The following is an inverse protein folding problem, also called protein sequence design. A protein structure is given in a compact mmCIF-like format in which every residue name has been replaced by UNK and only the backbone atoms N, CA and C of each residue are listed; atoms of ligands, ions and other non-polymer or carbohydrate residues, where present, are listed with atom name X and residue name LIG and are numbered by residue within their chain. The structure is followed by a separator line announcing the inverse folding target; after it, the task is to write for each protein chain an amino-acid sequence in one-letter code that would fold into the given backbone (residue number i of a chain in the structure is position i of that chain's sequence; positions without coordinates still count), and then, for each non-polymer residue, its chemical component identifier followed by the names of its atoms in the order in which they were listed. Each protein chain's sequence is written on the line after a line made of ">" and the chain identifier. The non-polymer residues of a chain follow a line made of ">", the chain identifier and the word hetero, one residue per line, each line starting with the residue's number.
data_IF_095750211911
#
_entry.id   IF_095750211911
#
_cell.length_a   1.000
_cell.length_b   1.000
_cell.length_c   1.000
_cell.angle_alpha   90.00
_cell.angle_beta   90.00
_cell.angle_gamma   90.00
#
_symmetry.space_group_name_H-M   'P 1'
#
loop_
_entity.id
_entity.type
_entity.pdbx_description
1 polymer ?
#
# COMPACT_ATOMS: atom_id res chain seq x y z
N UNK A 1 -0.38 18.26 -2.48
CA UNK A 1 -1.56 17.95 -3.50
C UNK A 1 -2.24 16.35 -2.85
N UNK A 2 -1.25 15.62 -3.38
CA UNK A 2 -1.13 14.45 -3.22
C UNK A 2 -2.32 13.63 -1.83
N UNK A 3 -1.26 13.96 -0.40
CA UNK A 3 -2.08 13.16 1.15
C UNK A 3 -3.72 13.45 1.09
N UNK A 4 -3.90 14.63 0.34
CA UNK A 4 -5.60 14.85 0.61
C UNK A 4 -6.55 14.07 0.39
N UNK A 5 -5.93 13.30 -0.94
CA UNK A 5 -6.95 12.78 -1.96
C UNK A 5 -6.87 11.29 -2.03
N UNK A 6 -5.69 10.99 -1.60
CA UNK A 6 -5.38 9.67 -2.02
C UNK A 6 -6.19 8.55 -1.07
N UNK A 7 -6.94 8.68 0.49
CA UNK A 7 -8.10 8.09 1.05
C UNK A 7 -9.45 7.61 0.43
N UNK A 8 -9.69 9.14 -0.10
CA UNK A 8 -11.14 8.72 -1.08
C UNK A 8 -10.65 8.26 -2.04
N UNK A 9 -9.96 8.58 -3.00
CA UNK A 9 -9.42 7.64 -4.13
C UNK A 9 -9.59 6.52 -3.98
N UNK A 10 -8.54 5.56 -3.34
CA UNK A 10 -8.84 4.44 -2.85
C UNK A 10 -10.22 3.93 -2.43
N UNK A 11 -10.77 4.64 -1.37
CA UNK A 11 -12.18 4.16 -1.16
C UNK A 11 -13.49 3.87 -2.39
N UNK A 12 -12.94 4.97 -3.26
CA UNK A 12 -13.71 4.43 -4.69
C UNK A 12 -14.03 3.28 -5.26
N UNK A 13 -12.27 2.59 -5.13
CA UNK A 13 -12.03 1.65 -5.97
C UNK A 13 -12.04 0.08 -4.61
N UNK A 14 -13.02 0.56 -3.99
CA UNK A 14 -13.47 -0.61 -2.93
C UNK A 14 -12.20 -1.04 -2.25
N UNK A 15 -10.99 0.43 -1.81
CA UNK A 15 -9.85 -0.18 -1.35
C UNK A 15 -10.01 0.90 -0.05
N UNK A 16 -9.31 0.47 1.01
CA UNK A 16 -9.75 1.07 2.30
C UNK A 16 -8.26 1.10 3.37
N UNK A 17 -7.89 2.71 4.06
CA UNK A 17 -6.82 2.65 4.57
C UNK A 17 -6.68 1.92 5.61
N UNK A 18 -6.00 1.00 6.06
CA UNK A 18 -6.31 0.61 7.41
C UNK A 18 -4.95 1.03 8.77
N UNK A 19 -3.61 1.68 7.51
CA UNK A 19 -2.64 2.38 8.46
C UNK A 19 -1.68 3.47 7.73
N UNK A 20 -2.07 4.33 7.66
CA UNK A 20 -1.20 5.66 7.98
C UNK A 20 -0.13 5.86 8.60
N UNK A 21 1.30 5.70 8.59
CA UNK A 21 2.55 6.32 9.73
C UNK A 21 3.43 7.01 9.20
N UNK A 22 4.48 7.81 10.00
CA UNK A 22 5.53 8.41 9.72
C UNK A 22 6.41 7.42 10.28
N UNK A 23 7.74 7.05 9.27
CA UNK A 23 8.66 6.47 10.01
C UNK A 23 9.47 7.21 10.92
N UNK A 24 9.86 6.07 12.17
CA UNK A 24 10.42 6.62 13.15
C UNK A 24 11.52 5.97 13.11
N UNK A 25 11.86 4.33 12.99
CA UNK A 25 13.08 3.88 13.52
C UNK A 25 12.99 2.25 12.88
N UNK A 26 14.18 1.60 12.75
CA UNK A 26 13.95 0.09 12.72
C UNK A 26 14.34 -0.79 13.89
N UNK A 27 14.07 -1.05 14.95
CA UNK A 27 14.45 -1.52 15.54
C UNK A 27 14.91 -3.06 15.47
N UNK A 28 14.83 -3.42 14.47
CA UNK A 28 15.53 -4.93 13.63
C UNK A 28 15.88 -4.76 12.04
N UNK A 29 16.73 -4.98 11.42
CA UNK A 29 17.05 -5.04 9.95
C UNK A 29 17.28 -3.74 9.71
N UNK A 30 17.35 -3.43 8.16
CA UNK A 30 17.45 -2.81 7.33
C UNK A 30 16.08 -2.63 6.59
N UNK A 31 15.86 -1.37 6.18
CA UNK A 31 14.56 -1.27 5.07
C UNK A 31 14.33 -0.05 4.40
N UNK A 32 15.78 1.02 4.59
CA UNK A 32 16.38 2.25 4.30
C UNK A 32 16.32 2.34 2.76
N UNK A 33 16.27 3.37 2.34
CA UNK A 33 15.33 4.87 3.11
C UNK A 33 14.09 4.31 2.71
N UNK A 34 13.15 4.95 4.06
CA UNK A 34 11.89 4.82 4.10
C UNK A 34 11.16 6.30 5.23
N UNK A 35 10.18 6.59 4.45
CA UNK A 35 9.81 8.04 5.39
C UNK A 35 8.58 8.04 5.55
N UNK A 36 7.02 7.02 5.05
CA UNK A 36 6.03 7.03 5.45
C UNK A 36 5.59 5.08 5.29
N UNK A 37 4.63 4.76 5.66
CA UNK A 37 4.02 3.61 6.05
C UNK A 37 2.21 3.69 5.08
N UNK A 38 1.88 3.23 4.02
CA UNK A 38 0.32 2.99 3.95
C UNK A 38 -0.13 1.58 3.84
N UNK A 39 -0.56 1.32 5.05
CA UNK A 39 -1.66 0.21 4.44
C UNK A 39 -2.98 -0.02 3.76
N UNK A 40 -3.33 -0.64 2.81
CA UNK A 40 -4.47 -0.57 2.07
C UNK A 40 -5.49 -2.29 2.55
N UNK A 41 -6.29 -2.26 2.79
CA UNK A 41 -7.09 -3.63 2.38
C UNK A 41 -7.89 -2.97 0.92
N UNK A 42 -7.80 -4.11 0.71
CA UNK A 42 -8.80 -4.25 -0.82
C UNK A 42 -9.52 -5.16 -0.99
N UNK A 43 -11.10 -4.95 -1.19
CA UNK A 43 -12.14 -5.75 -1.40
C UNK A 43 -11.56 -7.00 -2.34
N UNK A 44 -10.80 -6.87 -3.21
CA UNK A 44 -10.73 -8.02 -4.30
C UNK A 44 -8.92 -7.60 -4.75
N UNK A 45 -8.34 -8.25 -5.86
CA UNK A 45 -7.36 -8.16 -7.20
C UNK A 45 -8.04 -7.40 -7.61
N UNK A 46 -9.00 -7.59 -8.31
CA UNK A 46 -9.66 -6.39 -9.20
C UNK A 46 -10.18 -5.07 -9.09
N UNK A 47 -10.23 -5.01 -7.59
CA UNK A 47 -10.65 -3.45 -7.05
C UNK A 47 -9.34 -3.01 -7.11
N UNK A 48 -7.54 -3.91 -6.45
CA UNK A 48 -6.31 -2.75 -6.85
C UNK A 48 -6.17 -2.95 -8.16
N UNK A 49 -6.48 -3.88 -9.20
CA UNK A 49 -6.46 -3.19 -10.58
C UNK A 49 -6.75 -2.39 -10.85
N UNK A 50 -8.37 -2.38 -10.58
CA UNK A 50 -9.00 -0.73 -11.30
C UNK A 50 -8.69 0.18 -10.74
N UNK A 51 -7.94 0.28 -9.42
CA UNK A 51 -6.88 1.72 -8.91
C UNK A 51 -6.09 2.02 -9.53
N UNK A 52 -5.11 1.21 -9.69
CA UNK A 52 -3.59 1.23 -10.58
C UNK A 52 -3.85 1.53 -11.93
N UNK A 53 -5.23 1.34 -12.80
CA UNK A 53 -5.51 1.50 -13.92
C UNK A 53 -6.00 2.61 -14.47
N UNK A 54 -6.69 3.34 -13.17
CA UNK A 54 -7.35 4.68 -13.44
C UNK A 54 -6.76 5.70 -14.38
N UNK A 55 -7.41 6.09 -15.18
CA UNK A 55 -6.56 6.99 -15.61
C UNK A 55 -6.59 8.41 -15.42
N UNK A 56 -8.04 8.46 -14.72
CA UNK A 56 -7.92 9.76 -13.62
C UNK A 56 -7.12 9.95 -12.07
N UNK A 57 -6.07 8.57 -12.42
CA UNK A 57 -5.24 8.91 -11.38
C UNK A 57 -4.06 8.93 -11.67
N UNK A 58 -3.73 8.98 -12.89
CA UNK A 58 -2.34 8.32 -13.67
C UNK A 58 -1.22 9.85 -13.48
N UNK A 59 -1.65 10.80 -13.00
CA UNK A 59 -0.69 11.72 -12.40
C UNK A 59 -0.52 11.63 -11.31
N UNK A 60 -1.49 10.99 -9.97
CA UNK A 60 -1.11 10.42 -8.66
C UNK A 60 0.11 9.51 -8.62
N UNK A 61 0.10 8.77 -9.92
CA UNK A 61 1.04 7.28 -9.74
C UNK A 61 2.31 8.70 -10.69
N UNK A 62 2.14 9.09 -11.53
CA UNK A 62 3.13 9.55 -11.69
C UNK A 62 4.44 10.43 -10.75
N UNK A 63 3.41 11.40 -9.94
CA UNK A 63 4.07 11.71 -8.63
C UNK A 63 4.52 10.53 -7.50
N UNK A 64 4.21 9.45 -7.84
CA UNK A 64 4.73 8.13 -6.37
C UNK A 64 5.96 8.18 -7.18
N UNK A 65 5.97 7.50 -8.58
CA UNK A 65 6.97 7.26 -9.40
C UNK A 65 8.47 7.65 -9.07
N UNK A 66 8.06 8.94 -9.36
CA UNK A 66 8.93 10.30 -9.72
C UNK A 66 9.28 10.95 -8.16
N UNK A 67 8.57 11.00 -7.45
CA UNK A 67 8.56 11.73 -5.87
C UNK A 67 9.33 10.51 -4.92
N UNK A 68 9.83 9.27 -5.11
CA UNK A 68 10.16 8.27 -4.38
C UNK A 68 11.27 7.67 -4.94
N UNK A 69 12.35 7.66 -4.48
CA UNK A 69 13.83 7.18 -4.57
C UNK A 69 13.43 5.30 -4.53
N UNK A 70 12.47 4.86 -3.99
CA UNK A 70 13.01 3.48 -3.33
C UNK A 70 10.75 3.19 -3.35
N UNK A 71 10.05 3.20 -4.23
CA UNK A 71 8.77 2.31 -4.32
C UNK A 71 8.93 1.01 -4.33
N UNK A 72 8.07 0.58 -3.03
CA UNK A 72 7.94 -0.77 -2.86
C UNK A 72 6.48 -1.08 -3.12
N UNK A 73 5.40 -1.82 -3.81
CA UNK A 73 4.52 -2.26 -3.77
C UNK A 73 4.03 -4.03 -3.51
N UNK A 74 3.56 -4.40 -2.48
CA UNK A 74 3.38 -5.87 -2.10
C UNK A 74 1.74 -6.23 -1.44
N UNK A 75 1.63 -7.25 -2.27
CA UNK A 75 0.00 -7.63 -2.03
C UNK A 75 0.34 -8.84 -1.34
N UNK A 76 -0.36 -8.91 -0.54
CA UNK A 76 -0.21 -9.90 0.76
C UNK A 76 -1.99 -10.08 0.89
N UNK A 77 -2.19 -11.44 1.04
CA UNK A 77 -3.34 -12.51 1.13
C UNK A 77 -4.16 -12.17 2.50
N UNK A 78 -5.17 -11.81 3.44
CA UNK A 78 -5.27 -11.64 4.38
C UNK A 78 -5.24 -13.35 5.17
N UNK A 79 -4.79 -13.70 5.95
CA UNK A 79 -4.62 -14.61 7.48
C UNK A 79 -5.32 -13.92 8.45
N UNK A 80 -5.62 -15.28 8.54
CA UNK A 80 -6.80 -15.07 10.02
C UNK A 80 -5.61 -15.56 11.02
N UNK A 81 -4.50 -15.94 11.19
CA UNK A 81 -3.53 -16.80 11.34
C UNK A 81 -2.56 -17.14 10.94
N UNK A 82 -1.19 -17.75 11.75
CA UNK A 82 0.11 -18.17 11.41
C UNK A 82 0.10 -19.67 10.65
N UNK A 83 -1.21 -20.17 11.19
CA UNK A 83 -0.96 -21.78 10.92
C UNK A 83 -1.07 -21.99 9.18
N UNK A 84 -1.48 -21.81 8.20
CA UNK A 84 -1.14 -21.75 6.78
C UNK A 84 0.10 -21.47 6.25
N UNK A 85 0.69 -20.88 6.94
CA UNK A 85 2.44 -20.50 6.66
C UNK A 85 3.08 -21.68 7.22
N UNK A 86 2.30 -22.19 8.23
CA UNK A 86 3.42 -23.39 8.93
C UNK A 86 3.38 -24.66 9.15
N UNK A 87 4.45 -25.27 8.27
CA UNK A 87 4.17 -26.76 8.16
C UNK A 87 3.98 -26.94 9.77
N UNK A 88 3.18 -27.99 9.80
CA UNK A 88 3.09 -28.26 11.54
C UNK A 88 4.22 -29.83 10.95
N UNK A 89 5.46 -29.19 11.75
CA UNK A 89 6.34 -30.63 10.95
C UNK A 89 5.71 -31.86 12.24
#
# INVERSE_FOLDING_TARGET
>A
AYSKRSPAEVAKHGGRVVALGKFREAVTGDIAPRTALIVVEWESRDAFDSYCNDPDLADLHAHRENGSSSYIWHLFDRLDDLRPLLKVG
#
